data_IF_541790666991
#
_entry.id   IF_541790666991
#
_cell.length_a   1.000
_cell.length_b   1.000
_cell.length_c   1.000
_cell.angle_alpha   90.00
_cell.angle_beta   90.00
_cell.angle_gamma   90.00
#
_symmetry.space_group_name_H-M   'P 1'
#
loop_
_entity.id
_entity.type
_entity.pdbx_description
1 polymer ?
#
# COMPACT_ATOMS: atom_id res chain seq x y z
N UNK A 1 -22.81 61.47 -13.71
CA UNK A 1 -22.51 60.22 -12.36
C UNK A 1 -22.54 59.22 -12.83
N UNK A 2 -23.24 58.98 -14.29
CA UNK A 2 -23.50 57.90 -15.20
C UNK A 2 -22.42 57.38 -15.51
N UNK A 3 -21.40 58.32 -16.07
CA UNK A 3 -20.34 57.98 -17.09
C UNK A 3 -19.24 57.04 -15.94
N UNK A 4 -19.28 57.25 -14.62
CA UNK A 4 -18.31 56.40 -13.96
C UNK A 4 -18.83 55.05 -13.38
N UNK A 5 -19.52 55.24 -13.27
CA UNK A 5 -20.52 53.77 -12.92
C UNK A 5 -20.20 52.63 -14.32
N UNK A 6 -20.33 53.23 -15.53
CA UNK A 6 -20.12 52.72 -16.71
C UNK A 6 -18.80 52.09 -17.16
N UNK A 7 -18.35 53.13 -16.93
CA UNK A 7 -16.42 52.81 -16.61
C UNK A 7 -16.18 51.43 -15.65
N UNK A 8 -16.81 51.60 -14.52
CA UNK A 8 -16.30 50.14 -13.30
C UNK A 8 -16.59 49.14 -14.00
N UNK A 9 -18.26 49.42 -14.42
CA UNK A 9 -18.52 48.24 -15.22
C UNK A 9 -17.79 47.74 -15.86
N UNK A 10 -17.16 48.35 -17.23
CA UNK A 10 -16.43 48.00 -18.44
C UNK A 10 -14.95 47.42 -17.81
N UNK A 11 -14.24 47.99 -16.87
CA UNK A 11 -13.44 47.98 -16.61
C UNK A 11 -13.43 46.56 -15.40
N UNK A 12 -14.28 46.14 -15.15
CA UNK A 12 -14.69 44.77 -14.39
C UNK A 12 -14.87 43.74 -15.26
N UNK A 13 -15.82 43.59 -15.89
CA UNK A 13 -16.09 43.13 -17.43
C UNK A 13 -14.97 42.51 -17.71
N UNK A 14 -13.75 43.67 -18.35
CA UNK A 14 -12.54 43.46 -18.99
C UNK A 14 -11.92 42.85 -17.84
N UNK A 15 -11.50 42.83 -16.60
CA UNK A 15 -10.70 42.13 -15.73
C UNK A 15 -11.67 40.78 -15.58
N UNK A 16 -12.35 40.84 -15.48
CA UNK A 16 -13.24 39.24 -15.67
C UNK A 16 -12.75 38.20 -16.74
N UNK A 17 -12.86 38.96 -17.92
CA UNK A 17 -12.35 38.32 -19.52
C UNK A 17 -10.91 38.22 -19.21
N UNK A 18 -10.00 39.29 -18.69
CA UNK A 18 -8.76 38.58 -18.80
C UNK A 18 -8.57 37.85 -17.64
N UNK A 19 -9.03 37.52 -16.46
CA UNK A 19 -9.31 36.33 -15.28
C UNK A 19 -9.15 35.23 -15.84
N UNK A 20 -10.39 34.86 -16.98
CA UNK A 20 -10.79 34.10 -17.32
C UNK A 20 -9.99 33.49 -18.84
N UNK A 21 -9.46 34.86 -19.38
CA UNK A 21 -8.72 34.53 -20.69
C UNK A 21 -7.00 33.90 -20.18
N UNK A 22 -6.95 35.02 -19.18
CA UNK A 22 -5.56 34.55 -18.56
C UNK A 22 -5.12 33.79 -17.61
N UNK A 23 -6.15 33.30 -16.71
CA UNK A 23 -6.15 32.44 -15.61
C UNK A 23 -6.55 31.15 -15.67
N UNK A 24 -6.53 30.76 -17.47
CA UNK A 24 -7.00 29.45 -17.87
C UNK A 24 -5.97 28.14 -16.84
N UNK A 25 -6.75 27.19 -16.29
CA UNK A 25 -6.30 26.22 -15.37
C UNK A 25 -5.21 26.43 -14.27
N UNK A 26 -6.10 26.75 -12.94
CA UNK A 26 -6.10 25.58 -11.86
C UNK A 26 -7.04 24.84 -12.36
N UNK A 27 -6.72 24.17 -13.17
CA UNK A 27 -7.44 22.47 -13.76
C UNK A 27 -6.90 21.72 -12.55
N UNK A 28 -7.85 20.95 -11.88
CA UNK A 28 -7.21 20.39 -11.11
C UNK A 28 -6.52 19.12 -11.31
N UNK A 29 -5.31 19.53 -11.76
CA UNK A 29 -4.19 18.84 -11.75
C UNK A 29 -4.20 18.50 -10.14
N UNK A 30 -4.17 17.93 -9.41
CA UNK A 30 -3.87 16.59 -8.22
C UNK A 30 -2.51 16.90 -9.06
N UNK A 31 -1.74 17.80 -8.13
CA UNK A 31 -0.45 17.43 -7.90
C UNK A 31 -0.29 15.75 -7.49
N UNK A 32 -0.34 15.43 -8.22
CA UNK A 32 0.57 13.60 -7.97
C UNK A 32 1.55 14.24 -7.34
N UNK A 33 1.51 14.36 -5.65
CA UNK A 33 2.20 14.09 -4.94
C UNK A 33 3.05 13.04 -5.54
N UNK A 34 4.57 13.71 -5.97
CA UNK A 34 5.67 13.02 -6.12
C UNK A 34 5.58 12.26 -4.33
N UNK A 35 4.98 11.46 -3.77
CA UNK A 35 5.34 10.47 -3.07
C UNK A 35 6.86 9.79 -3.65
N UNK A 36 7.68 10.05 -2.91
CA UNK A 36 9.15 9.23 -3.27
C UNK A 36 7.74 7.86 -4.01
N UNK A 37 8.11 7.80 -5.03
CA UNK A 37 7.58 6.82 -5.93
C UNK A 37 8.63 5.30 -5.48
N UNK A 38 8.29 4.55 -4.38
CA UNK A 38 8.90 3.50 -3.63
C UNK A 38 9.13 3.22 -5.18
N UNK A 39 10.40 2.78 -5.61
CA UNK A 39 11.09 2.24 -6.70
C UNK A 39 10.54 0.96 -7.08
N UNK A 40 9.07 0.87 -7.44
CA UNK A 40 8.59 -0.63 -7.62
C UNK A 40 9.73 -0.94 -9.06
N UNK A 41 9.87 -2.14 -8.43
CA UNK A 41 11.05 -3.05 -9.95
C UNK A 41 9.81 -3.29 -10.22
N UNK A 42 10.00 -3.15 -11.73
CA UNK A 42 8.79 -3.69 -12.41
C UNK A 42 9.95 -5.01 -13.49
N UNK A 43 9.14 -5.89 -13.36
CA UNK A 43 9.91 -6.97 -13.95
C UNK A 43 9.82 -6.82 -15.38
N UNK A 44 11.00 -7.15 -15.60
CA UNK A 44 11.73 -6.99 -17.11
C UNK A 44 11.53 -8.72 -17.89
N UNK A 45 11.15 -8.31 -19.02
CA UNK A 45 10.93 -9.86 -19.60
C UNK A 45 12.00 -9.10 -20.76
N UNK A 46 12.59 -10.41 -21.03
CA UNK A 46 13.77 -10.36 -22.49
C UNK A 46 13.43 -9.64 -23.33
N UNK A 47 12.12 -9.92 -23.62
CA UNK A 47 11.83 -9.17 -24.99
C UNK A 47 11.75 -7.81 -25.29
N UNK A 48 11.29 -7.59 -23.90
CA UNK A 48 11.63 -5.83 -23.56
C UNK A 48 12.80 -5.27 -24.17
N UNK A 49 13.75 -6.04 -23.21
CA UNK A 49 15.37 -5.77 -23.82
C UNK A 49 15.78 -5.70 -25.31
N UNK A 50 15.16 -6.79 -26.00
CA UNK A 50 15.89 -6.91 -27.50
C UNK A 50 15.04 -6.02 -28.15
N UNK A 51 13.45 -5.14 -27.70
CA UNK A 51 13.18 -4.47 -28.76
C UNK A 51 14.00 -3.27 -28.25
N UNK A 52 14.16 -2.90 -27.51
CA UNK A 52 14.98 -1.15 -27.28
C UNK A 52 16.46 -1.60 -27.87
N UNK A 53 17.18 -2.80 -27.63
CA UNK A 53 18.40 -3.51 -28.27
C UNK A 53 18.23 -3.21 -29.77
N UNK A 54 17.47 -3.40 -30.55
CA UNK A 54 17.10 -3.24 -32.18
C UNK A 54 17.02 -1.89 -32.56
N UNK A 55 16.53 -0.97 -31.85
CA UNK A 55 16.50 0.16 -32.03
C UNK A 55 17.81 1.29 -31.79
N UNK A 56 18.18 0.54 -30.54
CA UNK A 56 19.42 1.28 -29.92
C UNK A 56 20.58 0.00 -29.88
N UNK A 57 21.44 -0.24 -30.93
CA UNK A 57 22.37 -1.18 -30.52
C UNK A 57 23.76 -0.84 -29.63
N UNK A 58 23.41 0.52 -29.60
CA UNK A 58 25.29 1.16 -28.92
C UNK A 58 25.01 1.01 -27.80
N UNK A 59 23.68 1.02 -27.22
CA UNK A 59 23.17 0.91 -25.59
C UNK A 59 23.53 -0.38 -25.05
N UNK A 60 24.13 -0.38 -24.09
CA UNK A 60 24.63 -1.71 -23.19
C UNK A 60 22.94 -2.07 -22.63
N UNK A 61 22.95 -3.61 -22.61
CA UNK A 61 21.48 -4.76 -22.43
C UNK A 61 21.41 -3.97 -20.48
N UNK A 62 22.10 -3.88 -19.86
CA UNK A 62 22.81 -3.53 -18.62
C UNK A 62 22.12 -2.53 -18.35
N UNK A 63 21.83 -1.74 -18.87
CA UNK A 63 21.52 0.23 -18.90
C UNK A 63 20.07 -0.52 -19.19
N UNK A 64 19.20 -0.78 -20.52
CA UNK A 64 18.40 -1.03 -20.99
C UNK A 64 17.23 -1.67 -19.44
N UNK A 65 18.00 -2.61 -19.33
CA UNK A 65 17.38 -3.62 -18.33
C UNK A 65 17.00 -2.88 -17.28
N UNK A 66 17.92 -1.86 -16.58
CA UNK A 66 18.01 -1.09 -15.36
C UNK A 66 17.17 0.14 -15.64
N UNK A 67 17.14 0.87 -16.52
CA UNK A 67 15.57 1.70 -16.92
C UNK A 67 14.09 1.07 -17.14
N UNK A 68 14.17 -0.37 -17.67
CA UNK A 68 13.11 -1.03 -18.02
C UNK A 68 12.48 -1.17 -16.54
N UNK A 69 13.55 -1.34 -15.45
CA UNK A 69 13.35 -2.15 -14.20
C UNK A 69 12.56 -0.74 -13.38
N UNK A 70 12.67 0.65 -13.61
CA UNK A 70 12.69 1.73 -12.90
C UNK A 70 11.31 2.34 -14.27
N UNK A 71 11.01 2.20 -15.15
CA UNK A 71 10.09 2.64 -15.86
C UNK A 71 8.73 1.87 -16.11
N UNK A 72 9.23 0.97 -16.45
CA UNK A 72 8.47 -0.57 -16.42
C UNK A 72 7.95 -0.44 -17.81
N UNK A 73 7.80 -0.03 -18.41
CA UNK A 73 7.84 0.36 -20.23
C UNK A 73 8.71 0.77 -20.96
N UNK A 74 8.77 0.16 -22.28
CA UNK A 74 9.94 0.02 -22.99
C UNK A 74 9.32 1.36 -23.92
N UNK A 75 8.50 2.22 -23.88
CA UNK A 75 7.95 3.29 -24.95
C UNK A 75 9.13 4.45 -24.29
N UNK A 76 8.80 4.33 -22.35
CA UNK A 76 9.48 5.28 -21.75
C UNK A 76 10.88 4.88 -21.49
N UNK A 77 11.61 4.17 -21.42
CA UNK A 77 12.68 3.84 -21.91
C UNK A 77 13.04 4.11 -23.16
N UNK A 78 12.55 3.92 -24.03
CA UNK A 78 13.05 4.72 -25.38
C UNK A 78 12.87 6.19 -25.50
N UNK A 79 12.05 6.65 -24.98
CA UNK A 79 11.83 8.14 -24.97
C UNK A 79 13.04 8.85 -24.04
N UNK A 80 13.60 8.07 -22.78
CA UNK A 80 14.82 8.75 -22.13
C UNK A 80 16.10 7.86 -22.68
N UNK A 81 15.93 7.23 -23.18
CA UNK A 81 17.51 7.15 -24.13
C UNK A 81 17.24 7.84 -25.43
N UNK A 82 16.29 8.19 -26.27
CA UNK A 82 16.78 9.53 -27.38
C UNK A 82 16.72 11.08 -26.68
N UNK A 83 16.29 11.25 -25.37
CA UNK A 83 16.15 12.49 -24.66
C UNK A 83 17.53 12.63 -24.19
N UNK A 84 18.09 11.58 -23.79
CA UNK A 84 19.49 11.97 -22.91
C UNK A 84 20.87 11.20 -23.81
N UNK A 85 20.19 10.80 -24.92
CA UNK A 85 21.64 10.15 -26.25
C UNK A 85 21.86 8.81 -25.87
N UNK A 86 21.25 8.01 -24.61
CA UNK A 86 21.70 6.95 -23.66
C UNK A 86 21.05 6.83 -23.05
N UNK A 87 21.09 5.69 -22.11
CA UNK A 87 20.75 5.01 -21.00
C UNK A 87 21.83 5.10 -19.47
N UNK A 88 20.90 5.96 -18.54
CA UNK A 88 22.31 6.08 -17.68
C UNK A 88 22.89 4.47 -16.92
N UNK A 89 23.98 3.95 -16.98
CA UNK A 89 24.66 3.06 -16.91
C UNK A 89 24.43 3.06 -15.25
N UNK A 90 23.61 1.49 -14.74
CA UNK A 90 23.94 1.49 -13.55
C UNK A 90 24.92 1.36 -12.86
N UNK A 91 25.08 1.33 -11.49
CA UNK A 91 25.88 0.94 -10.97
C UNK A 91 26.43 -0.67 -10.51
N UNK A 92 27.66 -0.84 -11.32
CA UNK A 92 27.82 -2.26 -11.52
C UNK A 92 27.97 -2.81 -9.84
N UNK A 93 26.61 -4.03 -9.74
CA UNK A 93 27.71 -4.92 -8.26
C UNK A 93 29.03 -5.39 -8.80
N UNK A 94 29.74 -4.79 -7.61
CA UNK A 94 30.89 -5.51 -7.59
C UNK A 94 30.36 -6.97 -7.08
N UNK A 95 30.73 -7.99 -7.93
CA UNK A 95 30.47 -9.37 -7.54
C UNK A 95 31.72 -9.66 -6.76
N UNK A 96 31.36 -9.78 -5.26
CA UNK A 96 32.64 -10.35 -4.65
C UNK A 96 32.64 -11.57 -4.80
N UNK A 97 33.66 -11.66 -5.38
CA UNK A 97 34.27 -13.25 -5.83
C UNK A 97 34.18 -14.70 -4.62
N UNK A 98 33.64 -15.35 -4.86
CA UNK A 98 33.79 -16.66 -3.70
C UNK A 98 34.96 -17.11 -4.32
N UNK A 99 35.86 -16.69 -2.93
CA UNK A 99 37.19 -17.73 -2.91
C UNK A 99 38.26 -17.31 -1.84
N UNK A 100 37.88 -17.37 -0.62
CA UNK A 100 38.86 -17.70 0.29
C UNK A 100 38.31 -17.79 1.75
N UNK A 101 38.61 -18.98 2.29
CA UNK A 101 38.11 -19.27 3.72
C UNK A 101 38.86 -18.55 4.28
N UNK A 102 38.59 -17.25 5.06
CA UNK A 102 38.60 -16.77 6.34
C UNK A 102 37.94 -16.80 7.42
N UNK A 103 37.97 -17.83 8.19
CA UNK A 103 37.18 -17.86 9.96
C UNK A 103 36.46 -16.59 10.27
N UNK A 104 35.74 -16.22 10.47
CA UNK A 104 34.83 -15.96 11.68
C UNK A 104 33.46 -15.66 11.89
N UNK A 105 32.98 -16.36 11.97
CA UNK A 105 31.54 -16.47 12.93
C UNK A 105 30.43 -16.13 12.61
N UNK A 106 29.39 -16.99 12.35
CA UNK A 106 27.85 -17.17 12.09
C UNK A 106 27.32 -15.83 10.93
N UNK A 107 26.97 -16.56 9.60
CA UNK A 107 25.64 -16.71 9.11
C UNK A 107 24.77 -17.72 9.01
N UNK A 108 23.99 -17.48 9.66
CA UNK A 108 22.59 -18.30 9.66
C UNK A 108 21.56 -17.59 8.71
N UNK A 109 21.73 -18.22 7.38
CA UNK A 109 21.09 -17.78 6.08
C UNK A 109 19.23 -18.07 6.37
N UNK A 110 18.69 -16.86 5.54
CA UNK A 110 17.14 -17.22 5.38
C UNK A 110 16.14 -15.96 4.43
N UNK A 111 15.78 -16.12 3.28
CA UNK A 111 14.95 -16.02 2.91
C UNK A 111 15.07 -14.01 2.62
N UNK A 112 15.08 -13.26 1.30
CA UNK A 112 14.83 -11.98 0.91
C UNK A 112 13.80 -11.47 1.05
N UNK A 113 12.89 -11.99 2.45
CA UNK A 113 11.74 -10.99 1.96
C UNK A 113 12.64 -9.68 2.64
N UNK A 114 12.14 -8.33 1.74
CA UNK A 114 12.28 -7.26 2.18
C UNK A 114 11.80 -6.69 3.04
N UNK A 115 12.50 -7.11 4.34
CA UNK A 115 12.23 -6.32 5.49
C UNK A 115 13.00 -4.83 4.98
N UNK A 116 12.32 -3.89 4.78
CA UNK A 116 12.65 -2.17 4.85
C UNK A 116 13.24 -2.19 5.93
N UNK A 117 14.32 -1.61 5.69
CA UNK A 117 15.81 -1.48 6.92
C UNK A 117 14.87 -0.60 8.59
N UNK A 118 14.34 -0.96 9.31
CA UNK A 118 13.63 -0.23 10.26
C UNK A 118 14.98 0.53 10.63
N UNK A 119 14.65 2.13 10.16
CA UNK A 119 15.84 2.59 11.11
C UNK A 119 16.01 2.23 12.86
N UNK A 120 16.65 2.37 13.82
CA UNK A 120 16.97 1.14 14.76
C UNK A 120 16.25 1.91 15.97
N UNK A 121 14.86 2.54 16.07
CA UNK A 121 13.88 2.74 16.67
C UNK A 121 13.02 1.46 16.69
N UNK A 122 13.14 1.11 18.37
CA UNK A 122 12.58 -0.61 18.59
C UNK A 122 11.38 -0.97 18.61
N UNK A 123 10.60 1.03 18.09
CA UNK A 123 9.20 0.21 18.26
C UNK A 123 8.91 2.37 17.02
N UNK A 124 7.44 1.51 17.33
CA UNK A 124 6.89 3.10 16.31
C UNK A 124 6.42 3.71 17.90
N UNK A 125 6.03 3.62 18.97
CA UNK A 125 5.87 3.88 19.78
C UNK A 125 7.22 4.89 20.82
N UNK A 126 8.28 4.65 20.53
CA UNK A 126 9.44 5.63 20.94
C UNK A 126 9.52 6.29 19.56
N UNK A 127 9.43 5.88 18.61
CA UNK A 127 9.87 7.14 17.25
C UNK A 127 8.33 8.21 17.48
N UNK A 128 7.36 7.86 18.48
CA UNK A 128 6.62 9.31 18.18
C UNK A 128 6.38 9.60 19.78
N UNK A 129 7.44 9.01 20.71
CA UNK A 129 7.36 9.33 21.93
C UNK A 129 6.11 8.92 22.80
N UNK A 130 5.39 7.67 22.11
CA UNK A 130 3.72 7.49 22.71
C UNK A 130 4.10 6.86 24.38
N UNK A 131 3.43 7.30 25.15
CA UNK A 131 3.40 6.53 26.49
C UNK A 131 2.06 6.29 26.36
N UNK A 132 2.20 5.02 27.15
CA UNK A 132 0.95 4.06 26.75
C UNK A 132 0.03 4.96 28.34
N UNK A 133 0.71 4.96 29.57
CA UNK A 133 -0.11 5.75 30.64
C UNK A 133 -0.01 7.28 30.62
N UNK A 134 0.25 7.75 29.59
CA UNK A 134 -0.12 9.41 29.65
C UNK A 134 -1.22 9.38 28.46
N UNK A 135 -1.87 8.56 28.16
CA UNK A 135 -2.84 8.54 27.18
C UNK A 135 -4.50 9.07 27.70
N UNK A 136 -4.75 10.47 27.21
CA UNK A 136 -6.00 10.91 27.20
C UNK A 136 -6.94 10.48 26.84
N UNK A 137 -7.99 10.62 26.97
CA UNK A 137 -9.40 10.51 26.15
C UNK A 137 -9.09 10.74 24.85
N UNK A 138 -8.75 12.37 24.96
CA UNK A 138 -8.47 12.84 23.89
C UNK A 138 -7.50 12.72 22.96
N UNK A 139 -6.63 11.96 23.24
CA UNK A 139 -5.15 11.83 22.27
C UNK A 139 -6.23 10.20 21.45
N UNK A 140 -7.10 9.53 21.91
CA UNK A 140 -8.30 8.36 21.01
C UNK A 140 -9.06 9.02 20.30
N UNK A 141 -9.47 10.19 20.74
CA UNK A 141 -10.72 10.88 19.47
C UNK A 141 -9.67 11.18 17.76
N UNK A 142 -10.69 10.29 17.01
CA UNK A 142 -10.43 10.78 15.78
C UNK A 142 -9.94 12.02 15.34
N UNK A 143 -8.70 12.25 14.48
CA UNK A 143 -8.45 13.80 14.36
C UNK A 143 -9.37 14.24 13.39
N UNK A 144 -9.51 15.52 13.09
CA UNK A 144 -10.64 15.81 11.68
C UNK A 144 -9.70 15.06 10.45
N UNK A 145 -10.46 15.18 9.40
CA UNK A 145 -9.45 14.56 8.39
C UNK A 145 -9.74 15.89 7.43
N UNK A 146 -9.71 17.07 7.54
CA UNK A 146 -9.53 18.11 6.77
C UNK A 146 -8.44 18.37 6.53
N UNK A 147 -7.88 19.48 5.06
CA UNK A 147 -6.51 19.64 5.47
C UNK A 147 -6.50 21.18 5.53
N UNK A 148 -6.03 21.45 6.86
CA UNK A 148 -5.63 23.12 7.31
C UNK A 148 -5.01 23.82 5.89
N UNK A 149 -5.18 24.94 5.73
CA UNK A 149 -4.40 26.01 4.74
C UNK A 149 -2.85 26.28 5.15
N UNK A 150 -2.69 26.41 6.37
CA UNK A 150 -1.70 26.70 7.42
C UNK A 150 -0.84 25.48 7.50
N UNK A 151 0.81 26.28 6.60
CA UNK A 151 1.51 24.95 7.36
C UNK A 151 1.87 24.33 8.44
N UNK A 152 1.98 24.93 9.05
CA UNK A 152 2.11 24.70 10.47
C UNK A 152 1.00 24.10 11.28
N UNK A 153 -0.72 24.32 11.41
CA UNK A 153 -1.54 23.82 11.65
C UNK A 153 -1.52 22.09 11.11
N UNK A 154 -1.33 22.25 9.28
CA UNK A 154 -1.19 20.67 8.83
C UNK A 154 -0.01 19.75 9.29
N UNK A 155 1.06 20.41 9.31
CA UNK A 155 1.92 19.46 9.99
C UNK A 155 1.57 18.64 11.54
N UNK A 156 1.12 20.07 12.60
CA UNK A 156 0.34 19.46 13.72
C UNK A 156 -0.63 18.29 13.53
N UNK A 157 -1.70 18.34 12.52
CA UNK A 157 -2.72 17.54 12.29
C UNK A 157 -2.32 16.11 11.68
N UNK A 158 -0.85 16.10 10.81
CA UNK A 158 -0.39 15.06 10.29
C UNK A 158 0.19 14.54 11.33
N UNK A 159 1.01 14.82 12.22
CA UNK A 159 1.16 13.96 13.43
C UNK A 159 0.55 13.38 14.54
N UNK A 160 -0.66 14.23 14.69
CA UNK A 160 -1.63 13.59 15.48
C UNK A 160 -2.39 12.82 15.17
N UNK A 161 -2.62 12.53 13.47
CA UNK A 161 -2.83 10.80 12.83
C UNK A 161 -2.05 10.01 12.62
N UNK A 162 -0.82 10.67 12.76
CA UNK A 162 0.46 10.01 12.42
C UNK A 162 0.37 9.03 14.30
N UNK A 163 -0.37 9.34 15.27
CA UNK A 163 0.00 9.23 16.52
C UNK A 163 -1.26 8.33 16.42
N UNK A 164 -2.28 8.78 16.45
CA UNK A 164 -3.64 7.79 16.88
C UNK A 164 -3.66 6.74 16.01
N UNK A 165 -3.15 6.48 14.48
CA UNK A 165 -2.66 5.44 13.63
C UNK A 165 -1.77 4.25 14.69
N UNK A 166 -0.99 4.50 15.07
CA UNK A 166 -0.16 4.11 15.96
C UNK A 166 -0.77 3.32 16.88
N UNK A 167 -1.55 3.63 18.08
CA UNK A 167 -2.61 3.69 18.98
C UNK A 167 -3.41 2.79 18.55
N UNK A 168 -4.44 3.02 17.22
CA UNK A 168 -5.29 1.78 16.86
C UNK A 168 -4.67 0.78 16.57
N UNK A 169 -3.41 0.70 15.64
CA UNK A 169 -2.74 -0.69 15.58
C UNK A 169 -2.43 -1.31 16.73
N UNK A 170 -2.21 -0.41 18.14
CA UNK A 170 -1.61 -1.48 19.31
C UNK A 170 -2.59 -2.45 19.84
N UNK A 171 -3.95 -1.37 19.76
CA UNK A 171 -5.11 -2.09 20.41
C UNK A 171 -5.63 -3.53 19.75
N UNK A 172 -5.69 -2.99 18.47
CA UNK A 172 -5.85 -3.83 17.48
C UNK A 172 -5.12 -5.60 17.57
N UNK A 173 -3.85 -5.06 17.80
CA UNK A 173 -2.19 -6.19 18.32
C UNK A 173 -2.71 -6.82 19.43
N UNK A 174 -2.98 -5.93 20.44
CA UNK A 174 -2.97 -6.69 21.70
C UNK A 174 -4.54 -7.67 21.48
N UNK A 175 -5.89 -7.04 21.48
CA UNK A 175 -7.03 -7.77 21.21
C UNK A 175 -6.50 -9.07 20.12
N UNK A 176 -5.83 -8.95 19.33
CA UNK A 176 -5.50 -9.96 18.31
C UNK A 176 -4.84 -11.24 19.02
N UNK A 177 -3.68 -11.00 20.04
CA UNK A 177 -3.46 -11.38 20.66
C UNK A 177 -3.85 -12.14 21.90
N UNK A 178 -4.92 -11.36 22.33
CA UNK A 178 -5.71 -12.17 23.30
C UNK A 178 -6.98 -13.32 22.80
N UNK A 179 -7.34 -12.83 21.47
CA UNK A 179 -8.18 -13.91 20.60
C UNK A 179 -7.27 -15.06 20.52
N UNK A 180 -5.96 -14.82 20.12
CA UNK A 180 -5.35 -16.14 19.84
C UNK A 180 -4.73 -16.72 21.15
N UNK A 181 -4.71 -16.22 22.00
CA UNK A 181 -4.46 -17.56 23.76
C UNK A 181 -5.62 -17.78 23.87
N UNK A 182 -6.51 -16.96 23.47
CA UNK A 182 -8.30 -17.75 24.20
C UNK A 182 -8.72 -19.11 22.74
N UNK A 183 -7.94 -19.08 21.79
CA UNK A 183 -8.52 -20.03 20.96
C UNK A 183 -7.30 -21.22 20.92
N UNK A 184 -6.26 -20.59 22.16
CA UNK A 184 -5.00 -22.31 22.39
C UNK A 184 -6.00 -22.91 23.43
N UNK A 185 -6.63 -22.16 24.24
CA UNK A 185 -7.37 -22.58 25.82
C UNK A 185 -8.46 -23.78 25.37
N UNK A 186 -8.72 -24.18 24.42
CA UNK A 186 -10.26 -24.42 24.19
C UNK A 186 -9.58 -26.27 24.85
N UNK A 187 -9.90 -27.15 25.84
CA UNK A 187 -9.33 -28.51 26.66
C UNK A 187 -9.67 -29.21 25.88
N UNK A 188 -8.86 -30.40 25.60
CA UNK A 188 -8.78 -31.77 25.05
C UNK A 188 -9.12 -32.39 26.74
N UNK A 189 -10.21 -33.07 26.94
CA UNK A 189 -10.55 -34.30 27.20
C UNK A 189 -11.33 -35.40 26.72
N UNK A 190 -11.23 -36.76 26.69
CA UNK A 190 -11.54 -37.82 26.24
C UNK A 190 -12.83 -38.12 26.98
N UNK A 191 -13.38 -39.00 26.18
CA UNK A 191 -14.52 -40.22 26.66
C UNK A 191 -15.31 -40.76 25.94
N UNK A 192 -15.13 -42.20 25.84
CA UNK A 192 -16.25 -42.99 25.22
C UNK A 192 -17.02 -43.23 24.97
N UNK A 193 -17.47 -44.20 24.00
CA UNK A 193 -18.75 -44.34 23.54
C UNK A 193 -20.32 -44.29 23.79
N UNK A 194 -21.18 -44.33 22.67
CA UNK A 194 -22.29 -44.98 22.75
C UNK A 194 -23.42 -44.12 22.02
N UNK A 195 -23.97 -44.42 20.11
CA UNK A 195 -25.15 -45.38 20.13
C UNK A 195 -26.28 -44.17 19.87
N UNK A 196 -26.71 -44.68 18.72
CA UNK A 196 -27.99 -44.27 17.64
C UNK A 196 -29.00 -43.09 18.11
N UNK A 197 -29.20 -42.70 17.33
CA UNK A 197 -30.85 -42.48 16.87
C UNK A 197 -31.00 -41.93 15.91
N UNK A 198 -31.73 -41.88 14.66
CA UNK A 198 -31.72 -40.85 13.40
C UNK A 198 -33.28 -40.32 13.43
N UNK A 199 -33.94 -39.76 13.27
CA UNK A 199 -34.53 -39.03 12.11
C UNK A 199 -34.35 -37.30 11.52
N UNK A 200 -33.76 -37.37 10.13
CA UNK A 200 -35.00 -36.37 9.49
C UNK A 200 -35.22 -35.16 9.47
N UNK A 201 -34.38 -34.09 9.20
CA UNK A 201 -34.99 -33.53 7.87
C UNK A 201 -33.64 -32.57 7.33
N UNK A 202 -33.18 -32.81 6.00
CA UNK A 202 -32.14 -31.65 5.09
C UNK A 202 -32.70 -31.42 4.27
N UNK A 203 -32.84 -29.65 4.33
CA UNK A 203 -33.29 -29.37 2.77
C UNK A 203 -31.61 -29.71 1.97
N UNK A 204 -31.60 -30.44 1.20
CA UNK A 204 -30.33 -30.49 0.67
C UNK A 204 -30.03 -29.48 -0.29
N UNK A 205 -28.60 -28.97 -0.21
CA UNK A 205 -28.27 -27.55 -0.74
C UNK A 205 -26.83 -28.02 -1.22
N UNK A 206 -26.82 -29.11 -2.29
CA UNK A 206 -25.15 -29.24 -2.88
C UNK A 206 -25.17 -28.21 -3.86
N UNK A 207 -24.90 -26.69 -3.27
CA UNK A 207 -24.49 -25.78 -3.96
C UNK A 207 -22.41 -25.56 -3.26
N UNK A 208 -22.00 -25.79 -4.10
CA UNK A 208 -20.72 -25.15 -4.17
C UNK A 208 -20.54 -23.41 -3.85
N UNK A 209 -18.98 -22.96 -3.00
CA UNK A 209 -19.61 -21.61 -2.76
C UNK A 209 -20.04 -20.74 -4.04
N UNK A 210 -18.66 -20.73 -4.65
CA UNK A 210 -18.78 -20.73 -6.17
C UNK A 210 -20.53 -20.69 -7.29
N UNK A 211 -21.28 -20.98 -6.76
CA UNK A 211 -22.64 -21.14 -6.83
C UNK A 211 -23.53 -20.65 -6.21
N UNK A 212 -23.23 -19.94 -5.05
CA UNK A 212 -24.26 -18.94 -4.15
C UNK A 212 -24.49 -17.65 -5.05
N UNK A 213 -25.80 -16.90 -4.94
CA UNK A 213 -26.33 -16.48 -5.86
C UNK A 213 -25.83 -14.65 -5.11
N UNK A 214 -25.45 -13.60 -5.66
CA UNK A 214 -25.26 -12.48 -4.90
C UNK A 214 -25.93 -11.67 -3.66
N UNK A 215 -26.85 -12.41 -3.98
CA UNK A 215 -28.12 -11.73 -2.45
C UNK A 215 -27.81 -12.67 -1.44
N UNK A 216 -27.43 -14.15 -2.02
CA UNK A 216 -27.41 -14.82 -0.30
C UNK A 216 -26.01 -14.71 -0.25
N UNK A 217 -25.32 -13.97 -0.85
CA UNK A 217 -23.66 -14.05 -0.03
C UNK A 217 -23.92 -12.88 0.83
N UNK A 218 -24.73 -11.61 0.35
CA UNK A 218 -25.27 -10.37 1.08
C UNK A 218 -25.97 -10.57 2.72
N UNK A 219 -26.79 -11.67 2.53
CA UNK A 219 -27.78 -11.86 4.13
C UNK A 219 -26.75 -12.75 4.71
N UNK A 220 -25.57 -13.44 4.17
CA UNK A 220 -24.71 -14.41 5.17
C UNK A 220 -24.44 -13.14 6.48
N UNK A 221 -24.81 -14.34 7.75
CA UNK A 221 -23.85 -13.64 8.65
C UNK A 221 -22.18 -14.00 8.72
N UNK A 222 -21.26 -12.94 9.40
CA UNK A 222 -19.67 -13.44 9.46
C UNK A 222 -19.65 -14.71 9.84
N UNK A 223 -20.28 -15.50 10.62
CA UNK A 223 -19.69 -16.85 11.46
C UNK A 223 -20.18 -17.33 10.29
N UNK A 224 -21.29 -17.98 9.68
CA UNK A 224 -21.88 -18.47 8.48
C UNK A 224 -21.14 -18.58 7.23
N UNK A 225 -20.78 -17.50 6.84
CA UNK A 225 -19.46 -17.57 5.71
C UNK A 225 -18.07 -18.40 6.65
N UNK A 226 -17.89 -18.20 7.40
CA UNK A 226 -16.16 -19.05 7.95
C UNK A 226 -16.59 -20.48 7.92
N UNK A 227 -18.22 -21.25 8.37
CA UNK A 227 -18.60 -22.52 8.89
C UNK A 227 -18.24 -23.13 7.11
N UNK A 228 -19.01 -22.35 5.96
CA UNK A 228 -18.86 -22.76 4.45
C UNK A 228 -18.00 -22.99 4.11
N UNK A 229 -16.86 -22.04 4.48
CA UNK A 229 -15.71 -22.03 3.65
C UNK A 229 -14.26 -22.84 4.73
N UNK A 230 -14.49 -23.47 5.80
CA UNK A 230 -14.66 -24.95 6.29
C UNK A 230 -14.68 -25.76 5.62
N UNK A 231 -16.04 -25.70 5.33
CA UNK A 231 -16.64 -27.04 5.03
C UNK A 231 -16.11 -27.42 3.37
N UNK A 232 -15.48 -26.16 2.84
CA UNK A 232 -15.17 -26.10 1.35
C UNK A 232 -13.71 -27.00 1.17
N UNK A 233 -13.06 -26.79 2.45
CA UNK A 233 -11.91 -26.99 2.59
C UNK A 233 -11.26 -28.76 3.17
N UNK A 234 -12.68 -29.15 3.92
CA UNK A 234 -12.84 -30.40 4.26
C UNK A 234 -13.36 -31.64 3.05
N UNK A 235 -13.98 -31.05 1.90
CA UNK A 235 -14.48 -32.14 0.66
C UNK A 235 -13.60 -31.96 -0.01
N UNK A 236 -12.01 -31.94 0.11
CA UNK A 236 -11.08 -32.29 -0.70
C UNK A 236 -9.90 -32.73 -0.13
#
# INVERSE_FOLDING_TARGET
>A
MNDGISILVAVFLIFVVLRWTLGGQQQNQQRRQRRPASRRVHRVTPQMIEMVRAMFPNVPTAAIQADLQRTGSVEVTVDNALRDGGLPMPPTPTTSQPGSPSLNEDSTTSSTSTSRKSTNYGSLMQRYKLDEQNLTQADLAEPPKVWESDAEKRQEMLKKRKEFMVLQARKKLVEQQQQKQKATETPSTPTVASSVDVPSSKPVLDGNFDDLSVDELNTLTPEQRRLHMLQAFEKK
#
